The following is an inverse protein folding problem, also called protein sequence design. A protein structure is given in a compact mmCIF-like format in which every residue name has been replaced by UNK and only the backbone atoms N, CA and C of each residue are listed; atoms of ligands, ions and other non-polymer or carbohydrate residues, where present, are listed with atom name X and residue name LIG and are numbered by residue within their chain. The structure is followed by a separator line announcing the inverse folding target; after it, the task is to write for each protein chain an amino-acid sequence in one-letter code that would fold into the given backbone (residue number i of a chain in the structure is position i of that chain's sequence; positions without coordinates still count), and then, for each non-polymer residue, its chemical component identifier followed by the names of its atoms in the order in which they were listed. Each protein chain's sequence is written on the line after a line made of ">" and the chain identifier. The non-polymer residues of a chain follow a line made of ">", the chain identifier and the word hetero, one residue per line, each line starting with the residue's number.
data_IF_884142620680
#
_entry.id   IF_884142620680
#
_cell.length_a   1.000
_cell.length_b   1.000
_cell.length_c   1.000
_cell.angle_alpha   90.00
_cell.angle_beta   90.00
_cell.angle_gamma   90.00
#
_symmetry.space_group_name_H-M   'P 1'
#
loop_
_entity.id
_entity.type
_entity.pdbx_description
1 polymer ?
#
# COMPACT_ATOMS: atom_id res chain seq x y z
N UNK A 1 -6.23 -21.25 3.37
CA UNK A 1 -7.41 -20.46 3.26
C UNK A 1 -7.87 -20.34 4.62
N UNK A 2 -7.98 -19.02 4.99
CA UNK A 2 -9.14 -18.91 6.44
C UNK A 2 -10.10 -18.02 5.69
N UNK A 3 -10.93 -18.33 5.15
CA UNK A 3 -12.37 -17.41 4.51
C UNK A 3 -12.99 -17.02 5.92
N UNK A 4 -13.06 -15.61 6.30
CA UNK A 4 -13.63 -14.99 7.50
C UNK A 4 -14.79 -14.51 6.43
N UNK A 5 -16.24 -14.76 6.58
CA UNK A 5 -17.12 -14.07 6.00
C UNK A 5 -17.91 -13.55 6.93
N UNK A 6 -17.89 -12.45 7.06
CA UNK A 6 -18.50 -12.03 8.07
C UNK A 6 -19.24 -10.31 8.11
N UNK A 7 -20.64 -10.79 7.69
CA UNK A 7 -21.58 -9.93 7.55
C UNK A 7 -21.90 -8.71 8.64
N UNK A 8 -21.82 -7.77 8.72
CA UNK A 8 -21.85 -6.35 9.87
C UNK A 8 -21.39 -6.59 11.00
N UNK A 9 -20.26 -7.18 10.67
CA UNK A 9 -18.38 -7.21 11.39
C UNK A 9 -17.77 -6.17 11.74
N UNK A 10 -18.09 -5.17 12.46
CA UNK A 10 -16.48 -3.98 12.86
C UNK A 10 -16.14 -4.59 14.05
N UNK A 11 -14.46 -4.22 14.24
CA UNK A 11 -13.71 -4.83 15.04
C UNK A 11 -12.97 -3.37 14.94
N UNK A 12 -12.77 -2.80 16.58
CA UNK A 12 -12.15 -2.12 16.50
C UNK A 12 -10.74 -2.56 18.05
N UNK A 13 -9.69 -1.97 17.71
CA UNK A 13 -8.11 -2.64 18.08
C UNK A 13 -7.97 -0.99 18.76
N UNK A 14 -8.37 -1.42 19.85
CA UNK A 14 -7.57 -0.66 21.40
C UNK A 14 -6.36 -1.15 21.92
N UNK A 15 -5.30 -0.67 21.60
CA UNK A 15 -4.10 -0.79 22.09
C UNK A 15 -2.90 -1.50 20.95
N UNK A 16 -3.82 -2.05 20.15
CA UNK A 16 -3.30 -2.34 18.72
C UNK A 16 -1.83 -3.48 18.32
N UNK A 17 -2.42 -4.48 18.57
CA UNK A 17 -1.12 -5.34 17.93
C UNK A 17 -1.70 -6.44 16.89
N UNK A 18 -2.11 -6.61 15.41
CA UNK A 18 -2.41 -8.14 15.54
C UNK A 18 -1.37 -8.69 15.22
N UNK A 19 -0.68 -9.55 16.10
CA UNK A 19 0.73 -10.92 15.34
C UNK A 19 0.11 -11.77 14.95
N UNK A 20 0.31 -11.74 13.81
CA UNK A 20 0.19 -12.95 12.68
C UNK A 20 1.44 -14.35 13.84
N UNK A 21 0.88 -15.52 13.78
CA UNK A 21 1.21 -16.28 14.47
C UNK A 21 1.00 -17.95 13.53
N UNK A 22 1.70 -18.49 12.99
CA UNK A 22 2.19 -19.26 12.31
C UNK A 22 3.25 -19.92 11.24
N UNK A 23 3.31 -20.26 10.11
CA UNK A 23 3.73 -20.41 9.34
C UNK A 23 3.87 -19.29 8.91
N UNK A 24 5.12 -18.95 7.63
CA UNK A 24 5.46 -17.59 6.77
C UNK A 24 4.51 -18.07 5.45
N UNK A 25 3.53 -18.86 5.31
CA UNK A 25 2.66 -19.18 4.25
C UNK A 25 1.19 -18.29 4.24
N UNK A 26 1.22 -17.16 4.60
CA UNK A 26 0.06 -16.40 4.76
C UNK A 26 0.32 -15.41 3.76
N UNK A 27 -0.58 -15.21 2.83
CA UNK A 27 -0.37 -14.02 2.26
C UNK A 27 -1.69 -12.94 2.53
N UNK A 28 -1.49 -11.22 2.36
CA UNK A 28 -2.64 -10.46 3.01
C UNK A 28 -2.35 -9.29 1.43
N UNK A 29 -3.78 -8.72 1.01
CA UNK A 29 -3.80 -7.94 0.64
C UNK A 29 -4.10 -6.33 0.83
N UNK A 30 -3.05 -5.30 0.76
CA UNK A 30 -4.16 -3.84 1.09
C UNK A 30 -4.39 -3.27 0.25
N UNK A 31 -5.24 -2.30 0.30
CA UNK A 31 -5.55 -1.52 -0.78
C UNK A 31 -6.06 0.39 0.12
N UNK A 32 -5.29 0.96 -0.93
CA UNK A 32 -5.78 2.42 0.29
C UNK A 32 -6.08 3.06 -0.97
N UNK A 33 -7.39 3.51 -0.87
CA UNK A 33 -8.32 4.26 -1.89
C UNK A 33 -8.13 5.74 -1.33
N UNK A 34 -8.52 6.60 -1.86
CA UNK A 34 -8.55 8.29 -2.17
C UNK A 34 -7.14 8.92 -1.93
N UNK A 35 -5.95 8.62 -1.73
CA UNK A 35 -4.94 8.54 -2.15
C UNK A 35 -4.78 10.38 -1.93
N UNK A 36 -4.55 11.08 -0.72
CA UNK A 36 -4.62 12.53 -1.10
C UNK A 36 -2.92 12.94 -0.76
N UNK A 37 -2.06 12.39 -0.40
CA UNK A 37 -0.37 12.69 -0.26
C UNK A 37 0.56 11.33 -0.59
N UNK A 38 1.60 11.53 -1.37
CA UNK A 38 2.79 10.72 -1.48
C UNK A 38 3.80 11.62 -1.23
N UNK A 39 4.71 10.90 -0.43
CA UNK A 39 5.66 11.01 0.15
C UNK A 39 7.08 10.63 0.37
N UNK A 40 8.20 11.44 0.11
CA UNK A 40 9.21 10.40 0.09
C UNK A 40 10.28 10.26 0.94
N UNK A 41 10.49 8.91 1.83
CA UNK A 41 11.45 8.71 2.63
C UNK A 41 12.38 8.59 2.09
N UNK A 42 13.68 8.05 3.13
CA UNK A 42 14.88 8.23 2.75
C UNK A 42 14.44 6.08 3.34
N UNK A 43 15.18 5.40 3.12
CA UNK A 43 15.03 3.96 3.08
C UNK A 43 16.44 3.02 2.56
N UNK A 44 17.09 2.90 3.53
CA UNK A 44 18.39 2.41 2.73
C UNK A 44 19.44 2.81 1.62
N UNK A 45 20.31 2.26 1.33
CA UNK A 45 21.27 2.91 0.05
C UNK A 45 20.45 2.82 -1.08
N UNK A 46 20.02 1.90 -1.51
CA UNK A 46 19.49 1.73 -3.16
C UNK A 46 17.80 1.70 -2.78
N UNK A 47 17.22 2.33 -2.55
CA UNK A 47 15.81 1.90 -2.13
C UNK A 47 15.06 3.48 -1.87
N UNK A 48 13.80 3.98 -2.80
CA UNK A 48 13.10 4.74 -2.31
C UNK A 48 11.76 4.26 -1.87
N UNK A 49 11.43 5.23 -0.27
CA UNK A 49 10.59 4.57 -0.36
C UNK A 49 9.00 5.89 -0.26
N UNK A 50 8.06 5.69 -0.69
CA UNK A 50 6.55 6.08 -0.95
C UNK A 50 6.02 5.88 0.34
N UNK A 51 5.28 6.57 1.14
CA UNK A 51 4.28 6.70 1.57
C UNK A 51 3.06 7.69 1.09
N UNK A 52 2.09 6.87 1.02
CA UNK A 52 0.86 7.34 0.66
C UNK A 52 -0.17 7.33 1.84
N UNK A 53 -0.73 8.41 1.82
CA UNK A 53 -1.41 8.92 2.91
C UNK A 53 -2.81 9.43 3.12
N UNK A 54 -4.39 8.81 2.72
CA UNK A 54 -5.71 9.43 2.49
C UNK A 54 -6.08 10.81 4.11
N UNK A 55 -7.34 11.16 4.03
CA UNK A 55 -7.60 12.44 4.80
C UNK A 55 -8.26 11.63 6.14
N UNK A 56 -8.39 10.38 6.58
CA UNK A 56 -9.08 9.44 7.35
C UNK A 56 -7.54 9.16 8.12
N UNK A 57 -6.11 9.52 7.71
CA UNK A 57 -5.12 9.38 9.25
C UNK A 57 -4.38 7.80 8.10
N UNK A 58 -5.07 7.34 7.53
CA UNK A 58 -4.83 5.72 7.14
C UNK A 58 -3.13 5.79 5.93
N UNK A 59 -2.48 5.24 6.71
CA UNK A 59 -0.92 5.02 5.65
C UNK A 59 -0.87 4.02 5.46
N UNK A 60 -0.37 3.63 3.41
CA UNK A 60 0.55 2.88 3.09
C UNK A 60 2.21 2.94 2.52
N UNK A 61 3.35 2.27 2.92
CA UNK A 61 4.25 2.67 2.48
C UNK A 61 5.33 1.65 2.21
N UNK A 62 5.62 1.96 0.91
CA UNK A 62 5.77 0.87 -0.72
C UNK A 62 7.20 1.16 -0.37
N UNK A 63 8.29 0.31 -0.32
CA UNK A 63 9.86 0.76 -0.22
C UNK A 63 10.01 -0.09 -1.76
N UNK A 64 10.75 0.62 -2.74
CA UNK A 64 10.63 0.53 -4.34
C UNK A 64 12.28 0.45 -4.38
N UNK A 65 12.64 -0.12 -5.44
CA UNK A 65 14.32 -0.56 -5.88
C UNK A 65 14.23 0.90 -7.02
N UNK A 66 15.24 1.10 -7.37
CA UNK A 66 15.62 2.15 -8.86
C UNK A 66 14.47 1.79 -9.87
N UNK A 67 14.47 0.72 -10.21
CA UNK A 67 14.04 -0.48 -11.28
C UNK A 67 12.66 -0.40 -11.10
N UNK A 68 11.78 -0.24 -10.24
CA UNK A 68 10.52 -0.64 -9.70
C UNK A 68 9.86 1.00 -10.40
N UNK A 69 10.61 2.12 -9.38
CA UNK A 69 10.13 3.15 -9.70
C UNK A 69 10.04 3.69 -11.23
N UNK A 70 11.30 3.65 -11.96
CA UNK A 70 11.03 3.77 -13.18
C UNK A 70 10.12 2.60 -14.38
N UNK A 71 9.71 1.51 -13.12
CA UNK A 71 8.37 1.06 -14.17
C UNK A 71 6.85 2.17 -13.92
N UNK A 72 7.03 2.49 -12.70
CA UNK A 72 5.71 3.19 -12.16
C UNK A 72 5.69 4.61 -13.24
N UNK A 73 6.10 5.39 -13.19
CA UNK A 73 6.83 5.74 -14.06
C UNK A 73 6.73 5.56 -15.74
N UNK A 74 6.70 4.66 -16.60
CA UNK A 74 6.21 4.35 -17.35
C UNK A 74 4.57 4.24 -17.48
N UNK A 75 3.99 3.52 -16.48
CA UNK A 75 2.82 2.74 -16.24
C UNK A 75 1.75 4.40 -16.21
N UNK A 76 2.11 5.25 -15.28
CA UNK A 76 1.51 6.83 -15.23
C UNK A 76 1.53 7.30 -16.31
N UNK A 77 2.40 7.68 -17.17
CA UNK A 77 2.65 8.15 -18.22
C UNK A 77 1.33 7.57 -19.73
N UNK A 78 1.90 6.12 -19.53
CA UNK A 78 0.82 5.46 -20.97
C UNK A 78 -0.98 6.16 -20.34
N UNK A 79 -0.86 6.31 -19.17
CA UNK A 79 -2.44 5.99 -18.78
C UNK A 79 -2.91 7.74 -18.87
N UNK A 80 -1.51 8.54 -18.93
CA UNK A 80 -2.20 9.92 -19.42
C UNK A 80 -2.34 10.08 -20.87
N UNK A 81 -2.30 9.54 -21.55
CA UNK A 81 -1.80 9.74 -23.21
C UNK A 81 -3.17 8.74 -23.75
N UNK A 82 -3.76 8.24 -22.76
CA UNK A 82 -4.73 7.91 -22.91
C UNK A 82 -6.73 8.56 -23.13
N UNK A 83 -6.02 9.46 -22.37
CA UNK A 83 -6.92 10.39 -21.84
C UNK A 83 -7.40 11.68 -22.92
N UNK A 84 -6.51 11.91 -24.37
CA UNK A 84 -6.53 12.73 -25.02
C UNK A 84 -6.83 12.33 -26.62
N UNK A 85 -7.82 10.97 -26.75
CA UNK A 85 -8.63 10.26 -28.03
C UNK A 85 -10.17 10.81 -27.55
#
# INVERSE_FOLDING_TARGET
>A
MLTIDLEEFTFELADGAIKHVGASTTNASVTLYDVQTIERQPFGDDRVKLVFADDEGNKLAVSLAATQLDRIRAIASEESDAGDT
#
